data_IF_736334587061
#
_entry.id   IF_736334587061
#
_cell.length_a   1.000
_cell.length_b   1.000
_cell.length_c   1.000
_cell.angle_alpha   90.00
_cell.angle_beta   90.00
_cell.angle_gamma   90.00
#
_symmetry.space_group_name_H-M   'P 1'
#
loop_
_entity.id
_entity.type
_entity.pdbx_description
1 polymer ?
#
# COMPACT_ATOMS: atom_id res chain seq x y z
N UNK A 1 -7.47 -7.86 -40.30
CA UNK A 1 -6.53 -7.03 -39.66
C UNK A 1 -6.26 -7.74 -37.96
N UNK A 2 -5.33 -7.56 -37.71
CA UNK A 2 -5.08 -8.17 -36.54
C UNK A 2 -4.36 -6.63 -36.07
N UNK A 3 -5.90 -6.78 -34.87
CA UNK A 3 -5.64 -5.16 -33.73
C UNK A 3 -4.51 -5.83 -33.20
N UNK A 4 -2.91 -5.47 -33.43
CA UNK A 4 -2.00 -5.01 -32.48
C UNK A 4 -2.80 -3.97 -31.50
N UNK A 5 -4.15 -4.90 -29.87
CA UNK A 5 -4.21 -4.13 -29.38
C UNK A 5 -2.87 -3.92 -28.16
N UNK A 6 -1.91 -2.85 -28.42
CA UNK A 6 -1.18 -2.56 -27.12
C UNK A 6 -1.25 -0.88 -27.21
N UNK A 7 -2.58 0.01 -27.10
CA UNK A 7 -3.34 1.27 -26.54
C UNK A 7 -1.98 1.24 -25.39
N UNK A 8 -1.72 2.61 -25.05
CA UNK A 8 -1.09 3.20 -24.30
C UNK A 8 -2.02 2.91 -23.06
N UNK A 9 -3.41 2.94 -22.89
CA UNK A 9 -4.07 2.60 -21.99
C UNK A 9 -4.05 1.58 -21.04
N UNK A 10 -3.63 0.39 -22.20
CA UNK A 10 -3.79 -0.98 -21.87
C UNK A 10 -2.23 -1.23 -21.13
N UNK A 11 -1.47 -0.37 -21.69
CA UNK A 11 0.07 -0.33 -20.60
C UNK A 11 0.19 0.11 -19.63
N UNK A 12 -0.99 1.07 -19.50
CA UNK A 12 -0.44 1.54 -18.14
C UNK A 12 -1.15 0.65 -16.80
N UNK A 13 -2.50 -0.28 -17.35
CA UNK A 13 -2.89 -0.98 -16.77
C UNK A 13 -1.71 -2.12 -16.59
N UNK A 14 -1.09 -2.88 -17.57
CA UNK A 14 -0.27 -3.81 -17.05
C UNK A 14 0.45 -3.47 -16.36
N UNK A 15 1.14 -2.02 -16.38
CA UNK A 15 2.18 -1.65 -15.72
C UNK A 15 1.84 -1.68 -14.12
N UNK A 16 0.60 -1.04 -14.01
CA UNK A 16 0.00 -1.04 -12.45
C UNK A 16 0.21 -2.24 -12.18
N UNK A 17 -0.42 -3.77 -12.88
CA UNK A 17 -0.37 -5.01 -12.32
C UNK A 17 1.11 -5.34 -11.73
N UNK A 18 2.07 -5.01 -13.05
CA UNK A 18 3.46 -5.48 -12.59
C UNK A 18 4.04 -4.95 -11.22
N UNK A 19 3.81 -3.48 -11.05
CA UNK A 19 4.10 -3.04 -9.90
C UNK A 19 3.10 -3.20 -8.50
N UNK A 20 2.07 -3.82 -8.66
CA UNK A 20 1.06 -4.84 -7.68
C UNK A 20 2.10 -6.12 -7.31
N UNK A 21 2.46 -6.85 -8.36
CA UNK A 21 3.35 -8.26 -7.85
C UNK A 21 4.32 -7.65 -7.22
N UNK A 22 5.41 -6.76 -7.88
CA UNK A 22 6.27 -6.56 -6.94
C UNK A 22 6.38 -5.69 -5.56
N UNK A 23 5.60 -5.06 -5.21
CA UNK A 23 4.88 -4.32 -4.16
C UNK A 23 4.32 -5.21 -3.14
N UNK A 24 3.49 -6.17 -3.38
CA UNK A 24 2.88 -6.79 -2.79
C UNK A 24 3.50 -7.95 -2.65
N UNK A 25 4.01 -8.79 -3.39
CA UNK A 25 4.91 -10.20 -3.58
C UNK A 25 6.44 -10.05 -2.81
N UNK A 26 6.71 -8.67 -2.92
CA UNK A 26 8.56 -9.08 -2.16
C UNK A 26 8.37 -7.87 -1.20
N UNK A 27 8.08 -6.53 -1.29
CA UNK A 27 8.45 -5.81 -0.12
C UNK A 27 7.06 -5.56 0.53
N UNK A 28 6.03 -5.97 0.90
CA UNK A 28 4.87 -6.39 1.66
C UNK A 28 4.72 -7.55 1.97
N UNK A 29 5.47 -8.55 1.80
CA UNK A 29 5.65 -10.20 2.41
C UNK A 29 7.38 -10.13 3.05
N UNK A 30 7.89 -9.39 2.46
CA UNK A 30 9.24 -8.99 3.60
C UNK A 30 8.71 -7.95 4.44
N UNK A 31 7.90 -7.52 4.47
CA UNK A 31 7.16 -6.24 5.73
C UNK A 31 6.74 -7.36 7.27
N UNK A 32 6.07 -8.38 6.11
CA UNK A 32 5.13 -9.06 7.01
C UNK A 32 6.11 -10.45 7.53
N UNK A 33 6.62 -10.90 7.03
CA UNK A 33 8.11 -11.76 7.90
C UNK A 33 8.73 -11.26 9.28
N UNK A 34 8.78 -9.35 9.30
CA UNK A 34 9.84 -8.24 10.00
C UNK A 34 8.58 -7.98 11.23
N UNK A 35 7.22 -7.96 10.69
CA UNK A 35 6.31 -7.07 11.43
C UNK A 35 5.61 -8.49 12.33
N UNK A 36 5.67 -9.37 11.42
CA UNK A 36 5.26 -11.07 12.50
C UNK A 36 6.57 -11.03 14.07
N UNK A 37 7.26 -10.73 13.92
CA UNK A 37 8.30 -10.86 14.91
C UNK A 37 8.06 -9.83 16.38
N UNK A 38 6.95 -9.04 15.98
CA UNK A 38 6.65 -7.69 17.19
C UNK A 38 5.36 -8.49 17.91
N UNK A 39 5.87 -8.71 19.07
CA UNK A 39 4.62 -9.19 20.46
C UNK A 39 4.35 -8.00 20.88
N UNK A 40 2.69 -8.61 21.25
CA UNK A 40 1.89 -7.85 21.92
C UNK A 40 1.89 -6.20 21.36
N UNK A 41 1.13 -6.15 19.93
CA UNK A 41 0.79 -5.12 19.24
C UNK A 41 -0.57 -5.39 19.68
N UNK A 42 -1.34 -4.12 19.81
CA UNK A 42 -2.79 -3.73 20.05
C UNK A 42 -3.72 -2.81 18.66
N UNK A 43 -3.24 -3.25 17.92
CA UNK A 43 -4.21 -2.95 16.72
C UNK A 43 -5.27 -3.46 16.36
N UNK A 44 -6.41 -3.61 15.99
CA UNK A 44 -7.27 -4.09 15.79
C UNK A 44 -7.47 -5.51 14.58
N UNK A 45 -7.14 -4.83 13.74
CA UNK A 45 -6.80 -5.78 12.20
C UNK A 45 -5.97 -6.82 13.20
N UNK A 46 -5.55 -8.00 12.34
CA UNK A 46 -4.24 -8.73 11.65
C UNK A 46 -4.35 -8.91 10.60
N UNK A 47 -2.76 -7.77 10.42
CA UNK A 47 -2.28 -7.96 9.13
C UNK A 47 -1.68 -9.30 8.29
N UNK A 48 -1.82 -9.65 7.47
CA UNK A 48 -1.40 -11.14 6.85
C UNK A 48 -1.27 -11.02 5.39
N UNK A 49 -0.40 -11.76 4.84
CA UNK A 49 0.17 -12.32 3.68
C UNK A 49 -0.21 -13.00 2.98
N UNK A 50 -1.04 -13.03 1.41
CA UNK A 50 -1.72 -14.58 1.06
C UNK A 50 -0.62 -14.57 -0.32
N UNK A 51 -0.49 -15.47 -1.53
CA UNK A 51 0.15 -15.68 -2.40
C UNK A 51 -0.86 -14.86 -3.80
N UNK A 52 -0.78 -13.81 -4.15
CA UNK A 52 -2.02 -13.25 -4.57
C UNK A 52 -1.34 -13.26 -6.90
N UNK A 53 -1.81 -14.18 -7.63
CA UNK A 53 -1.41 -13.66 -8.85
C UNK A 53 -1.63 -12.56 -9.12
N UNK A 54 -0.66 -11.94 -9.83
CA UNK A 54 -1.19 -10.76 -10.97
C UNK A 54 0.14 -10.63 -12.17
N UNK A 55 0.10 -11.98 -12.22
CA UNK A 55 0.53 -11.88 -13.91
C UNK A 55 -0.58 -12.34 -14.88
N UNK A 56 -1.74 -12.84 -14.43
CA UNK A 56 -2.51 -12.98 -15.41
C UNK A 56 -3.52 -11.78 -15.20
N UNK A 57 -3.49 -10.84 -16.46
CA UNK A 57 -4.15 -9.55 -16.16
C UNK A 57 -5.86 -9.41 -16.81
N UNK A 58 -6.35 -9.39 -17.03
CA UNK A 58 -8.22 -9.04 -17.79
C UNK A 58 -8.27 -7.54 -18.36
N UNK A 59 -8.04 -7.00 -18.86
CA UNK A 59 -7.79 -6.14 -20.02
C UNK A 59 -10.19 -5.39 -19.49
N UNK A 60 -10.06 -4.23 -19.11
CA UNK A 60 -11.23 -4.13 -18.76
C UNK A 60 -11.38 -3.62 -20.16
N UNK A 61 -13.26 -3.17 -20.41
CA UNK A 61 -13.38 -2.93 -21.62
C UNK A 61 -13.71 -1.29 -21.87
N UNK A 62 -13.85 -0.91 -20.53
CA UNK A 62 -13.86 0.54 -20.40
C UNK A 62 -12.53 0.87 -20.33
N UNK A 63 -11.30 0.54 -20.70
CA UNK A 63 -9.13 0.80 -20.68
C UNK A 63 -9.51 2.21 -20.95
N UNK A 64 -9.82 2.74 -21.96
CA UNK A 64 -10.31 3.80 -22.71
C UNK A 64 -11.22 5.00 -21.88
N UNK A 65 -11.49 4.56 -20.92
CA UNK A 65 -12.43 5.74 -20.13
C UNK A 65 -11.46 6.38 -19.49
N UNK A 66 -11.38 8.33 -19.11
CA UNK A 66 -10.44 8.77 -19.06
C UNK A 66 -10.69 8.85 -17.46
N UNK A 67 -11.41 9.07 -16.83
CA UNK A 67 -11.67 8.67 -15.69
C UNK A 67 -11.15 7.25 -14.71
N UNK A 68 -11.10 6.54 -15.44
CA UNK A 68 -10.86 4.91 -15.14
C UNK A 68 -8.76 5.00 -15.52
N UNK A 69 -8.55 6.07 -16.38
CA UNK A 69 -7.14 6.37 -16.48
C UNK A 69 -6.71 6.93 -15.42
N UNK A 70 -7.30 7.62 -15.24
CA UNK A 70 -6.73 8.59 -13.77
C UNK A 70 -7.06 7.64 -12.71
N UNK A 71 -7.90 6.86 -12.45
CA UNK A 71 -7.62 5.88 -11.23
C UNK A 71 -6.41 4.86 -11.32
N UNK A 72 -6.27 4.31 -12.48
CA UNK A 72 -4.91 4.04 -12.74
C UNK A 72 -4.04 4.10 -12.34
N UNK A 73 -3.73 5.41 -12.44
CA UNK A 73 -2.32 6.96 -12.86
C UNK A 73 -1.98 6.77 -11.22
N UNK A 74 -3.03 7.49 -10.66
CA UNK A 74 -3.41 8.13 -9.14
C UNK A 74 -2.90 6.32 -8.67
N UNK A 75 -3.07 5.09 -8.64
CA UNK A 75 -2.97 4.02 -7.88
C UNK A 75 -1.92 3.68 -8.65
N UNK A 76 -0.83 3.84 -9.28
CA UNK A 76 -0.09 3.28 -9.77
C UNK A 76 1.17 4.49 -8.70
N UNK A 77 0.86 5.91 -9.06
CA UNK A 77 1.86 6.73 -7.98
C UNK A 77 1.61 6.42 -6.41
N UNK A 78 0.76 6.44 -6.25
CA UNK A 78 0.58 5.74 -4.65
C UNK A 78 1.03 4.59 -4.14
N UNK A 79 1.43 3.47 -4.85
CA UNK A 79 1.90 2.26 -4.90
C UNK A 79 2.66 2.36 -5.49
N UNK A 80 3.49 3.23 -5.88
CA UNK A 80 4.86 3.28 -5.86
C UNK A 80 5.62 4.17 -4.31
N UNK A 81 5.12 5.13 -4.23
CA UNK A 81 5.36 5.96 -2.80
C UNK A 81 5.27 4.80 -1.71
N UNK A 82 3.95 4.29 -1.40
CA UNK A 82 4.04 3.33 -0.17
C UNK A 82 5.15 2.40 -0.84
N UNK A 83 5.97 1.98 -1.72
CA UNK A 83 6.52 0.79 -1.57
C UNK A 83 8.00 1.53 -1.13
N UNK A 84 8.43 2.36 -1.42
CA UNK A 84 9.26 3.49 -0.94
C UNK A 84 9.55 3.70 0.42
N UNK A 85 8.20 3.97 1.20
CA UNK A 85 8.17 4.45 2.51
C UNK A 85 8.54 3.37 3.11
N UNK A 86 7.48 1.64 3.08
CA UNK A 86 7.76 0.41 3.62
C UNK A 86 8.64 -0.13 3.50
N UNK A 87 9.72 0.14 2.35
CA UNK A 87 11.22 -0.31 2.28
C UNK A 87 11.72 -0.04 3.50
N UNK A 88 11.63 1.52 3.61
CA UNK A 88 12.87 2.34 4.26
C UNK A 88 11.97 2.02 5.91
N UNK A 89 11.23 2.24 6.00
CA UNK A 89 10.22 1.88 7.58
C UNK A 89 10.68 0.24 7.77
N UNK A 90 10.75 -0.21 6.45
CA UNK A 90 11.35 -2.02 6.93
C UNK A 90 12.65 -2.66 7.45
N UNK A 91 13.27 -1.51 6.95
CA UNK A 91 15.01 -1.66 7.61
C UNK A 91 15.05 -0.89 8.65
N UNK A 92 14.41 -0.03 8.87
CA UNK A 92 14.31 0.89 11.13
C UNK A 92 13.67 -0.20 11.67
N UNK A 93 12.60 -1.04 11.25
CA UNK A 93 12.03 -2.15 12.00
C UNK A 93 12.66 -2.59 12.11
N UNK A 94 13.35 -3.47 11.25
CA UNK A 94 14.74 -4.71 11.39
C UNK A 94 15.91 -4.00 12.50
N UNK A 95 15.98 -2.95 12.66
CA UNK A 95 16.99 -2.39 13.96
C UNK A 95 16.69 -2.56 15.24
N UNK A 96 14.95 -2.30 15.20
CA UNK A 96 14.32 -1.74 16.63
C UNK A 96 13.94 -2.99 16.95
N UNK A 97 13.47 -4.11 16.20
CA UNK A 97 12.87 -5.91 16.78
C UNK A 97 14.28 -6.56 16.65
N UNK A 98 15.53 -6.14 16.62
CA UNK A 98 16.92 -6.64 17.05
C UNK A 98 17.17 -6.20 18.25
N UNK A 99 16.65 -4.98 18.75
CA UNK A 99 16.75 -4.49 20.22
C UNK A 99 15.74 -5.05 21.48
N UNK A 100 14.84 -4.74 20.88
CA UNK A 100 13.20 -5.17 22.00
C UNK A 100 12.30 -5.66 20.68
N UNK A 101 11.70 -7.26 20.67
CA UNK A 101 10.50 -7.41 19.77
C UNK A 101 9.32 -7.41 20.75
N UNK A 102 9.00 -6.59 21.59
CA UNK A 102 7.84 -6.59 22.75
C UNK A 102 7.55 -5.04 22.41
N UNK A 103 6.42 -5.05 21.88
CA UNK A 103 5.86 -3.66 21.58
C UNK A 103 5.14 -2.72 22.48
N UNK A 104 5.20 -3.32 23.62
CA UNK A 104 4.52 -2.85 25.08
C UNK A 104 5.92 -1.73 25.41
N UNK A 105 6.99 -2.38 25.44
CA UNK A 105 8.21 -1.90 25.87
C UNK A 105 9.45 -0.62 25.02
N UNK A 106 8.59 -0.84 23.75
CA UNK A 106 9.54 0.05 22.50
C UNK A 106 9.06 1.72 23.67
N UNK A 107 9.91 2.41 23.10
CA UNK A 107 9.62 3.63 23.52
C UNK A 107 8.90 4.03 22.36
N UNK A 108 8.42 5.29 22.70
CA UNK A 108 7.59 5.89 21.62
C UNK A 108 7.52 6.19 20.72
N UNK A 109 9.16 6.84 19.89
CA UNK A 109 9.53 6.51 18.44
C UNK A 109 9.63 5.64 17.88
N UNK A 110 10.10 4.41 18.65
CA UNK A 110 9.73 3.04 17.51
C UNK A 110 8.18 2.82 17.47
N UNK A 111 7.85 2.96 18.76
CA UNK A 111 6.28 2.98 18.46
C UNK A 111 5.55 3.55 17.25
N UNK A 112 5.90 4.86 17.36
CA UNK A 112 5.52 5.64 16.05
C UNK A 112 6.11 4.78 14.51
N UNK A 113 7.63 4.39 14.68
CA UNK A 113 7.91 3.61 13.53
C UNK A 113 6.82 2.32 13.29
N UNK A 114 6.66 1.30 14.17
CA UNK A 114 5.69 -0.13 13.99
C UNK A 114 4.25 1.04 13.44
N UNK A 115 3.54 2.05 14.20
CA UNK A 115 2.42 2.28 13.47
C UNK A 115 2.34 2.90 11.75
N UNK A 116 3.65 3.89 11.86
CA UNK A 116 3.66 3.94 10.54
C UNK A 116 4.26 2.77 9.13
N UNK A 117 4.71 2.15 9.51
CA UNK A 117 4.65 0.71 8.80
C UNK A 117 3.28 -0.02 8.78
N UNK A 118 3.03 -0.34 9.83
CA UNK A 118 1.79 -0.97 9.28
C UNK A 118 0.61 -0.40 8.31
N UNK A 119 0.75 0.98 8.45
CA UNK A 119 -0.41 2.41 8.08
C UNK A 119 0.33 1.92 6.55
N UNK A 120 1.41 1.88 6.28
CA UNK A 120 1.62 1.93 4.63
C UNK A 120 1.52 0.41 3.99
N UNK A 121 1.56 -0.65 5.06
CA UNK A 121 1.70 -2.07 4.36
C UNK A 121 -0.23 -2.57 4.41
N UNK A 122 -0.78 -1.82 5.70
CA UNK A 122 -2.11 -2.08 5.25
C UNK A 122 -2.58 -0.92 3.97
N UNK A 123 -2.39 0.14 3.81
CA UNK A 123 -3.04 0.12 2.09
C UNK A 123 -2.46 -0.31 1.16
N UNK A 124 -0.97 -0.84 1.32
CA UNK A 124 -0.54 -1.56 0.03
C UNK A 124 -1.42 -2.79 -0.07
N UNK A 125 -2.12 -3.79 1.13
CA UNK A 125 -2.65 -4.79 1.04
C UNK A 125 -3.99 -4.39 0.35
N UNK A 126 -4.66 -3.15 0.90
CA UNK A 126 -6.11 -2.99 0.45
C UNK A 126 -5.64 -2.81 -1.06
N UNK A 127 -5.01 -2.00 -1.65
CA UNK A 127 -5.01 -1.59 -3.15
C UNK A 127 -4.16 -2.75 -3.56
N UNK A 128 -4.06 -3.54 -3.11
CA UNK A 128 -3.63 -5.12 -4.26
C UNK A 128 -4.57 -6.03 -3.96
N UNK A 129 -5.24 -6.07 -2.76
CA UNK A 129 -6.07 -7.19 -2.92
C UNK A 129 -7.60 -6.74 -2.85
N UNK A 130 -8.21 -5.62 -3.49
CA UNK A 130 -9.34 -4.87 -3.58
C UNK A 130 -9.43 -4.64 -5.43
N UNK A 131 -10.33 -4.59 -6.29
CA UNK A 131 -10.61 -3.68 -6.98
C UNK A 131 -10.25 -2.19 -7.07
N UNK A 132 -9.95 -1.22 -6.23
CA UNK A 132 -10.00 0.07 -5.48
C UNK A 132 -8.87 0.55 -6.81
N UNK A 133 -8.16 0.17 -7.61
CA UNK A 133 -7.80 0.86 -8.61
C UNK A 133 -8.80 0.93 -10.16
N UNK A 134 -10.03 0.33 -9.14
CA UNK A 134 -11.04 1.36 -10.87
C UNK A 134 -12.07 2.71 -10.12
N UNK A 135 -11.69 2.93 -8.86
CA UNK A 135 -12.34 3.90 -8.37
C UNK A 135 -11.82 4.80 -7.13
N UNK A 136 -10.45 4.75 -7.19
CA UNK A 136 -9.45 4.83 -6.07
C UNK A 136 -9.52 6.40 -5.87
N UNK A 137 -10.00 7.54 -6.80
CA UNK A 137 -10.39 8.98 -6.66
C UNK A 137 -11.09 9.15 -5.44
N UNK A 138 -12.65 8.03 -5.72
CA UNK A 138 -13.39 8.03 -4.88
C UNK A 138 -13.22 7.56 -3.45
N UNK A 139 -12.65 6.84 -2.99
CA UNK A 139 -12.49 5.99 -1.93
C UNK A 139 -10.71 6.20 -1.40
N UNK A 140 -9.75 6.89 -1.62
CA UNK A 140 -8.84 6.65 -1.22
C UNK A 140 -8.40 7.29 0.51
N UNK A 141 -9.95 8.47 0.62
CA UNK A 141 -10.31 8.59 2.12
C UNK A 141 -10.53 7.84 2.65
N UNK A 142 -11.63 6.68 2.19
CA UNK A 142 -11.97 6.06 3.33
C UNK A 142 -11.22 4.75 3.66
N UNK A 143 -10.04 4.66 2.73
CA UNK A 143 -9.12 3.64 2.76
C UNK A 143 -8.28 4.03 4.04
N UNK A 144 -7.78 5.35 4.33
CA UNK A 144 -6.82 6.30 5.13
C UNK A 144 -7.68 5.33 6.65
N UNK A 145 -8.88 6.36 6.63
CA UNK A 145 -9.93 6.35 7.79
C UNK A 145 -10.12 4.96 8.17
N UNK A 146 -10.10 3.97 7.37
CA UNK A 146 -10.15 2.40 8.11
C UNK A 146 -9.34 2.28 8.63
N UNK A 147 -7.81 2.51 8.33
CA UNK A 147 -6.51 1.70 8.75
C UNK A 147 -5.89 2.69 10.06
N UNK A 148 -6.36 4.35 9.82
CA UNK A 148 -6.74 4.55 11.73
C UNK A 148 -7.39 4.23 12.62
N UNK A 149 -8.78 4.10 11.87
CA UNK A 149 -9.12 3.45 13.17
C UNK A 149 -8.79 2.10 13.27
N UNK A 150 -8.20 1.15 12.75
CA UNK A 150 -7.22 0.22 13.31
C UNK A 150 -6.44 -0.10 14.41
N UNK A 151 -5.74 1.19 13.94
CA UNK A 151 -4.51 1.51 14.74
C UNK A 151 -4.94 2.62 15.80
N UNK A 152 -5.91 2.41 16.10
CA UNK A 152 -6.75 3.70 17.37
C UNK A 152 -5.79 4.86 17.38
N UNK A 153 -5.76 4.88 16.39
CA UNK A 153 -5.23 6.54 16.31
C UNK A 153 -5.44 7.67 15.56
N UNK A 154 -5.10 8.53 15.68
CA UNK A 154 -5.21 9.87 14.91
C UNK A 154 -4.30 10.39 14.22
N UNK A 155 -3.64 9.75 13.68
CA UNK A 155 -2.10 10.13 12.78
C UNK A 155 -2.94 11.54 11.67
N UNK A 156 -2.19 12.27 11.35
CA UNK A 156 -2.76 13.02 10.72
C UNK A 156 -1.56 13.99 10.04
N UNK A 157 -0.35 13.62 10.21
CA UNK A 157 0.46 14.71 9.23
C UNK A 157 1.46 14.22 8.23
N UNK A 158 1.99 12.66 8.42
CA UNK A 158 2.92 12.39 6.84
C UNK A 158 1.83 12.11 5.95
N UNK A 159 1.14 11.73 5.84
CA UNK A 159 -0.04 11.03 4.74
C UNK A 159 -0.53 12.50 4.14
N UNK A 160 -1.25 13.33 5.22
CA UNK A 160 -2.05 14.76 4.51
C UNK A 160 -0.69 15.50 3.49
N UNK A 161 0.32 15.52 4.19
CA UNK A 161 1.95 16.37 3.42
C UNK A 161 1.48 15.32 1.93
N UNK A 162 1.14 14.35 1.92
CA UNK A 162 1.47 13.42 0.58
C UNK A 162 0.49 13.78 -0.25
N UNK A 163 -0.88 13.44 0.50
CA UNK A 163 -2.06 13.91 -0.35
C UNK A 163 -1.95 15.42 -0.87
N UNK A 164 -2.01 16.31 -0.07
CA UNK A 164 -1.49 17.83 -0.52
C UNK A 164 -0.59 17.89 -1.51
N UNK A 165 0.58 16.93 -1.35
CA UNK A 165 1.42 16.99 -3.11
C UNK A 165 1.17 16.27 -4.28
N UNK A 166 0.60 15.37 -3.92
CA UNK A 166 -0.25 14.35 -5.40
C UNK A 166 -1.17 15.01 -6.17
N UNK A 167 -2.13 15.72 -4.85
CA UNK A 167 -3.72 16.45 -5.29
C UNK A 167 -3.28 17.66 -5.79
N UNK A 168 -1.98 18.53 -5.45
CA UNK A 168 -1.71 20.04 -5.77
C UNK A 168 -3.10 20.98 -4.39
N UNK A 169 -3.29 20.74 -3.12
CA UNK A 169 -4.03 20.82 -2.46
C UNK A 169 -3.97 21.62 -1.28
#
# INVERSE_FOLDING_TARGET
>A
MEDILDSKDDENLINLFRLKNRVYNETFKSYIFIFNQIKNINFSSKIKYEDIDFTTIILDKNINNPSFQDNISMSFDTLDFLNDELNEKTQKLKEIIAICKDYSKLKKEDKEVVKDSYFFARYIQILCTTNYYKYYLDNYFHIYASIEDELQSRFWSSFIVYIKKIFKI
#
